data_IF_935712910393
#
_entry.id   IF_935712910393
#
_cell.length_a   1.000
_cell.length_b   1.000
_cell.length_c   1.000
_cell.angle_alpha   90.00
_cell.angle_beta   90.00
_cell.angle_gamma   90.00
#
_symmetry.space_group_name_H-M   'P 1'
#
loop_
_entity.id
_entity.type
_entity.pdbx_description
1 polymer ?
#
# COMPACT_ATOMS: atom_id res chain seq x y z
N UNK A 1 -30.41 2.61 -4.51
CA UNK A 1 -29.28 3.20 -4.78
C UNK A 1 -28.56 3.51 -3.83
N UNK A 2 -27.32 2.39 -3.67
CA UNK A 2 -26.07 2.73 -2.54
C UNK A 2 -25.27 3.87 -3.30
N UNK A 3 -25.16 4.61 -2.27
CA UNK A 3 -24.21 5.68 -3.39
C UNK A 3 -22.53 5.13 -3.29
N UNK A 4 -22.47 5.25 -4.49
CA UNK A 4 -20.92 4.99 -4.56
C UNK A 4 -19.48 5.98 -3.95
N UNK A 5 -18.97 5.10 -2.96
CA UNK A 5 -18.28 6.28 -2.28
C UNK A 5 -17.08 7.01 -3.60
N UNK A 6 -17.30 8.34 -3.03
CA UNK A 6 -16.36 9.11 -4.43
C UNK A 6 -14.95 8.94 -3.61
N UNK A 7 -14.24 8.44 -4.75
CA UNK A 7 -12.46 7.95 -4.71
C UNK A 7 -11.86 9.28 -4.95
N UNK A 8 -11.32 9.65 -4.09
CA UNK A 8 -10.34 10.97 -4.10
C UNK A 8 -9.54 11.21 -5.38
N UNK A 9 -9.34 12.22 -6.48
CA UNK A 9 -8.30 11.62 -7.35
C UNK A 9 -6.69 11.22 -6.69
N UNK A 10 -6.33 10.44 -7.20
CA UNK A 10 -4.32 10.66 -7.15
C UNK A 10 -3.88 11.20 -6.50
N UNK A 11 -3.34 11.93 -5.68
CA UNK A 11 -2.34 12.74 -5.61
C UNK A 11 -1.07 12.69 -6.49
N UNK A 12 -0.57 14.22 -6.76
CA UNK A 12 0.80 14.63 -7.36
C UNK A 12 1.85 13.82 -6.51
N UNK A 13 2.39 12.67 -6.74
CA UNK A 13 3.91 12.56 -6.73
C UNK A 13 4.48 13.62 -7.30
N UNK A 14 5.09 14.23 -6.31
CA UNK A 14 6.58 15.39 -7.16
C UNK A 14 7.85 14.00 -7.57
N UNK A 15 7.90 14.24 -8.86
CA UNK A 15 8.81 13.42 -9.18
C UNK A 15 10.76 13.95 -8.49
N UNK A 16 11.09 12.47 -8.12
CA UNK A 16 12.22 13.07 -7.93
C UNK A 16 13.21 14.13 -9.04
N UNK A 17 14.22 15.02 -8.57
CA UNK A 17 15.40 15.51 -9.03
C UNK A 17 16.24 14.54 -9.29
N UNK A 18 17.00 15.21 -10.37
CA UNK A 18 18.05 13.75 -10.63
C UNK A 18 18.98 13.29 -9.57
N UNK A 19 19.36 14.53 -8.82
CA UNK A 19 20.25 14.50 -7.44
C UNK A 19 19.54 13.12 -6.71
N UNK A 20 18.55 13.61 -6.53
CA UNK A 20 17.81 12.40 -5.49
C UNK A 20 17.36 10.94 -6.47
N UNK A 21 17.31 11.07 -7.55
CA UNK A 21 17.13 9.24 -8.06
C UNK A 21 18.84 9.41 -8.27
N UNK A 22 19.87 9.73 -8.21
CA UNK A 22 21.36 9.33 -8.05
C UNK A 22 21.76 8.97 -6.49
N UNK A 23 21.58 9.74 -5.56
CA UNK A 23 21.15 9.41 -3.83
C UNK A 23 20.44 7.57 -4.12
N UNK A 24 19.05 7.92 -4.46
CA UNK A 24 18.64 6.54 -4.11
C UNK A 24 18.93 5.30 -5.07
N UNK A 25 19.65 5.63 -6.10
CA UNK A 25 20.80 4.70 -6.73
C UNK A 25 21.69 4.31 -5.85
N UNK A 26 22.13 4.87 -5.44
CA UNK A 26 23.89 4.37 -4.27
C UNK A 26 23.12 3.85 -3.08
N UNK A 27 21.89 4.65 -2.54
CA UNK A 27 20.74 4.02 -1.17
C UNK A 27 19.96 3.51 -1.73
N UNK A 28 19.86 2.05 -1.59
CA UNK A 28 18.40 1.55 -1.40
C UNK A 28 17.15 1.73 -0.60
N UNK A 29 18.38 1.61 0.59
CA UNK A 29 17.08 2.34 2.02
C UNK A 29 16.43 3.54 2.10
N UNK A 30 17.13 4.52 0.98
CA UNK A 30 16.36 5.67 0.72
C UNK A 30 14.97 5.59 -0.20
N UNK A 31 15.24 4.92 -0.90
CA UNK A 31 14.26 4.21 -1.74
C UNK A 31 12.92 3.47 -1.45
N UNK A 32 13.60 2.70 -0.49
CA UNK A 32 12.27 2.19 0.16
C UNK A 32 11.40 2.59 1.33
N UNK A 33 12.30 3.55 2.24
CA UNK A 33 11.65 4.72 2.90
C UNK A 33 11.02 5.24 2.28
N UNK A 34 11.56 6.10 0.98
CA UNK A 34 10.05 7.22 0.64
C UNK A 34 9.26 6.48 -0.19
N UNK A 35 9.32 5.64 -0.89
CA UNK A 35 8.21 4.71 -1.67
C UNK A 35 7.23 3.87 -0.12
N UNK A 36 7.08 3.79 1.23
CA UNK A 36 6.54 3.17 1.93
C UNK A 36 6.18 4.50 2.45
N UNK A 37 6.58 5.45 2.79
CA UNK A 37 6.39 6.79 3.09
C UNK A 37 4.85 7.28 2.29
N UNK A 38 5.34 7.03 0.88
CA UNK A 38 4.44 8.13 0.12
C UNK A 38 2.97 7.24 -0.57
N UNK A 39 3.34 5.33 0.09
CA UNK A 39 2.14 4.27 -0.36
C UNK A 39 1.54 4.56 0.73
N UNK A 40 1.81 4.86 2.33
CA UNK A 40 0.93 4.93 3.05
C UNK A 40 -0.06 6.59 3.06
N UNK A 41 0.39 7.44 2.59
CA UNK A 41 -0.26 8.22 2.17
C UNK A 41 -1.53 7.89 1.32
N UNK A 42 -1.58 7.43 0.76
CA UNK A 42 -2.69 6.57 -0.45
C UNK A 42 -3.11 5.50 0.59
N UNK A 43 -3.11 5.45 1.42
CA UNK A 43 -3.59 4.10 2.48
C UNK A 43 -3.07 2.82 1.75
N UNK A 44 -1.70 2.56 0.74
CA UNK A 44 -1.36 1.40 0.85
C UNK A 44 -0.19 1.13 1.68
N UNK A 45 -0.23 -0.15 2.11
CA UNK A 45 0.54 -0.56 2.65
C UNK A 45 1.88 -1.87 2.05
N UNK A 46 3.13 -1.07 2.11
CA UNK A 46 3.78 -1.94 1.29
C UNK A 46 4.17 -3.19 2.65
N UNK A 47 4.86 -4.07 2.13
CA UNK A 47 4.94 -5.35 2.66
C UNK A 47 5.96 -6.22 2.62
N UNK A 48 6.46 -5.97 1.12
CA UNK A 48 7.95 -5.67 0.85
C UNK A 48 8.20 -5.33 -0.80
N UNK A 49 9.65 -5.42 -0.54
CA UNK A 49 9.71 -4.49 -2.01
C UNK A 49 11.44 -5.34 -2.50
N UNK A 50 11.77 -5.11 -3.69
CA UNK A 50 12.71 -5.92 -4.20
C UNK A 50 13.17 -4.26 -5.24
N UNK A 51 14.63 -3.73 -5.53
CA UNK A 51 14.86 -3.09 -6.53
C UNK A 51 16.11 -3.96 -7.14
N UNK A 52 15.93 -4.07 -8.28
CA UNK A 52 17.11 -4.56 -9.03
C UNK A 52 17.36 -3.51 -9.95
N UNK A 53 18.42 -4.01 -11.10
CA UNK A 53 19.30 -3.10 -12.06
C UNK A 53 17.65 -2.34 -12.95
N UNK A 54 17.30 -3.25 -13.46
CA UNK A 54 16.45 -2.42 -14.43
C UNK A 54 14.72 -3.08 -13.72
N UNK A 55 14.58 -3.29 -12.90
CA UNK A 55 13.14 -3.71 -12.28
C UNK A 55 12.87 -3.23 -10.75
N UNK A 56 11.95 -2.88 -10.11
CA UNK A 56 11.27 -3.11 -9.59
C UNK A 56 10.56 -3.80 -8.95
N UNK A 57 10.12 -4.58 -7.89
CA UNK A 57 9.14 -5.30 -7.54
C UNK A 57 8.46 -4.92 -6.09
N UNK A 58 7.04 -4.93 -5.94
CA UNK A 58 6.33 -4.41 -4.68
C UNK A 58 5.37 -5.40 -4.16
N UNK A 59 5.61 -5.76 -3.35
CA UNK A 59 4.64 -6.31 -2.59
C UNK A 59 3.74 -5.60 -1.80
N UNK A 60 2.16 -5.25 -1.95
CA UNK A 60 1.02 -4.54 -1.28
C UNK A 60 -0.03 -4.71 -0.65
N UNK A 61 -0.60 -4.49 0.49
CA UNK A 61 -1.88 -4.65 0.57
C UNK A 61 -2.91 -3.12 0.89
N UNK A 62 -3.90 -3.66 1.31
CA UNK A 62 -4.83 -2.25 0.84
C UNK A 62 -5.81 -2.31 1.54
N UNK A 63 -6.96 -1.24 1.98
CA UNK A 63 -7.80 -1.17 2.71
C UNK A 63 -9.14 -0.86 2.22
N UNK A 64 -8.47 0.11 1.47
CA UNK A 64 -9.32 1.66 0.93
C UNK A 64 -9.84 1.48 -0.49
N UNK A 65 -9.28 0.69 -1.19
CA UNK A 65 -9.92 0.53 -2.88
C UNK A 65 -10.79 -0.61 -2.80
N UNK A 66 -12.21 -0.33 -3.61
CA UNK A 66 -12.65 -1.38 -3.99
C UNK A 66 -12.27 -2.41 -4.96
N UNK A 67 -11.35 -1.84 -5.74
CA UNK A 67 -10.37 -2.87 -6.64
C UNK A 67 -9.10 -2.21 -6.84
N UNK A 68 -8.71 -3.68 -6.96
CA UNK A 68 -7.07 -4.05 -7.00
C UNK A 68 -6.30 -3.29 -7.77
N UNK A 69 -6.61 -3.90 -9.29
CA UNK A 69 -5.96 -2.22 -10.17
C UNK A 69 -6.21 -0.88 -9.96
N UNK A 70 -6.97 -0.36 -9.32
CA UNK A 70 -6.60 0.91 -8.98
C UNK A 70 -5.75 1.11 -8.14
N UNK A 71 -5.33 0.07 -6.65
CA UNK A 71 -4.14 0.15 -5.82
C UNK A 71 -3.43 0.03 -6.58
N UNK A 72 -3.13 -1.17 -6.82
CA UNK A 72 -1.92 -1.20 -7.92
C UNK A 72 -1.15 0.23 -8.66
N UNK A 73 -2.04 0.41 -9.48
CA UNK A 73 -2.21 1.72 -10.48
C UNK A 73 -1.68 2.72 -9.74
N UNK A 74 -2.09 2.96 -8.50
CA UNK A 74 -1.49 4.36 -7.77
C UNK A 74 -0.32 3.83 -7.18
N UNK A 75 -0.12 2.46 -6.62
CA UNK A 75 0.89 2.06 -6.32
C UNK A 75 2.51 2.04 -7.55
N UNK A 76 2.16 1.51 -8.74
CA UNK A 76 2.37 1.85 -9.78
C UNK A 76 2.87 3.57 -10.12
N UNK A 77 2.23 4.35 -10.01
CA UNK A 77 2.30 5.95 -9.99
C UNK A 77 3.85 6.33 -9.35
N UNK A 78 3.31 6.10 -7.64
CA UNK A 78 4.40 6.26 -6.71
C UNK A 78 5.73 5.71 -7.20
N UNK A 79 5.56 4.36 -7.62
CA UNK A 79 7.10 3.79 -7.61
C UNK A 79 7.71 4.56 -8.76
N UNK A 80 6.72 4.44 -10.15
CA UNK A 80 7.33 5.65 -10.76
C UNK A 80 8.27 6.77 -10.61
N UNK A 81 7.39 7.49 -10.04
CA UNK A 81 7.74 8.99 -10.11
C UNK A 81 8.87 8.98 -9.02
N UNK A 82 9.28 7.81 -8.32
CA UNK A 82 10.83 7.40 -7.37
C UNK A 82 11.75 6.33 -7.87
N UNK A 83 11.19 6.27 -8.64
CA UNK A 83 12.32 5.49 -9.37
C UNK A 83 12.97 6.34 -10.49
N UNK A 84 14.77 5.49 -10.17
CA UNK A 84 15.78 6.18 -11.29
C UNK A 84 15.21 5.90 -12.77
N UNK A 85 16.18 6.62 -13.95
CA UNK A 85 15.44 6.70 -15.00
C UNK A 85 15.95 4.55 -15.54
N UNK A 86 16.96 4.48 -15.04
CA UNK A 86 16.99 3.08 -15.80
C UNK A 86 15.93 1.70 -15.43
N UNK A 87 15.44 2.36 -14.48
CA UNK A 87 13.98 1.00 -13.96
C UNK A 87 13.13 0.86 -15.78
N UNK A 88 12.69 -0.12 -16.26
CA UNK A 88 12.00 -0.18 -16.90
C UNK A 88 10.66 -0.81 -16.78
N UNK A 89 10.63 -1.90 -15.84
CA UNK A 89 9.63 -2.59 -14.95
C UNK A 89 9.21 -2.41 -14.30
N UNK A 90 7.82 -2.53 -13.57
CA UNK A 90 7.54 -2.30 -11.85
C UNK A 90 6.09 -3.69 -12.45
N UNK A 91 6.56 -4.57 -11.40
CA UNK A 91 6.03 -5.70 -10.74
C UNK A 91 5.16 -5.07 -9.44
N UNK A 92 3.86 -5.48 -9.18
CA UNK A 92 2.75 -4.99 -8.41
C UNK A 92 2.29 -5.99 -7.91
N UNK A 93 2.51 -6.95 -6.76
CA UNK A 93 1.78 -7.52 -6.07
C UNK A 93 1.30 -7.54 -5.19
N UNK A 94 -0.78 -8.07 -5.42
CA UNK A 94 -1.32 -7.51 -4.16
C UNK A 94 -1.94 -8.56 -3.36
N UNK A 95 -1.52 -8.59 -1.81
CA UNK A 95 -2.13 -8.98 -1.15
C UNK A 95 -3.26 -8.80 0.23
N UNK A 96 -3.70 -10.12 0.07
CA UNK A 96 -4.93 -10.02 0.88
C UNK A 96 -4.67 -10.65 2.53
N UNK A 97 -4.29 -10.03 3.92
CA UNK A 97 -3.72 -10.90 4.68
C UNK A 97 -2.24 -11.28 4.37
N UNK A 98 -2.15 -12.68 4.53
CA UNK A 98 -0.69 -13.43 4.20
C UNK A 98 -0.41 -13.62 3.01
N UNK A 99 -1.95 -13.81 2.25
CA UNK A 99 -2.04 -14.37 0.66
C UNK A 99 -1.25 -13.29 -0.15
N UNK A 100 -0.86 -13.76 -1.34
CA UNK A 100 -0.83 -13.11 -2.63
C UNK A 100 -1.94 -13.45 -3.62
N UNK A 101 -2.54 -12.36 -4.27
CA UNK A 101 -3.77 -12.70 -4.67
C UNK A 101 -3.62 -12.23 -6.09
N UNK A 102 -2.63 -11.51 -6.19
CA UNK A 102 -2.55 -11.30 -7.67
C UNK A 102 -1.59 -10.32 -7.96
N UNK A 103 -0.84 -10.45 -9.17
CA UNK A 103 0.26 -9.60 -9.73
C UNK A 103 0.18 -9.00 -10.90
N UNK A 104 0.49 -7.81 -11.08
CA UNK A 104 0.40 -6.95 -12.34
C UNK A 104 2.14 -6.50 -12.81
N UNK A 105 2.61 -6.82 -14.19
CA UNK A 105 3.69 -6.29 -14.42
C UNK A 105 3.30 -5.46 -15.07
N UNK A 106 3.84 -4.11 -14.99
CA UNK A 106 3.69 -2.59 -16.44
C UNK A 106 5.10 -2.63 -16.66
N UNK A 107 5.19 -2.42 -18.14
CA UNK A 107 5.79 -1.64 -18.93
C UNK A 107 6.01 0.02 -17.71
N UNK A 108 6.97 0.60 -17.77
CA UNK A 108 7.26 1.74 -17.32
C UNK A 108 6.83 2.60 -17.99
N UNK A 109 7.66 2.49 -19.08
CA UNK A 109 7.73 3.70 -19.93
C UNK A 109 6.05 4.09 -20.69
N UNK A 110 5.70 2.75 -21.35
CA UNK A 110 4.39 2.60 -21.62
C UNK A 110 3.13 3.23 -20.46
N UNK A 111 3.55 2.95 -19.45
CA UNK A 111 2.90 3.70 -18.13
C UNK A 111 2.45 5.02 -18.14
N UNK A 112 3.67 5.35 -17.80
CA UNK A 112 4.23 6.98 -17.82
C UNK A 112 3.61 7.67 -18.94
N UNK A 113 3.57 6.95 -20.07
CA UNK A 113 2.87 7.55 -21.33
C UNK A 113 1.30 8.08 -21.44
N UNK A 114 0.74 6.58 -20.26
CA UNK A 114 -0.75 7.16 -20.02
C UNK A 114 -0.75 7.63 -18.99
N UNK A 115 -0.32 7.94 -17.91
CA UNK A 115 -0.16 8.74 -16.82
C UNK A 115 -0.33 10.08 -17.15
N UNK A 116 0.56 10.61 -18.59
CA UNK A 116 0.36 11.76 -19.17
C UNK A 116 -0.43 12.12 -20.35
N UNK A 117 -1.15 11.52 -20.82
CA UNK A 117 -1.99 11.03 -21.26
C UNK A 117 -1.96 11.08 -23.00
N UNK A 118 -0.85 10.25 -22.88
CA UNK A 118 -0.01 10.29 -24.39
C UNK A 118 -0.40 8.77 -24.99
N UNK A 119 -0.90 8.19 -23.91
CA UNK A 119 -1.35 6.67 -24.06
C UNK A 119 -2.41 6.31 -23.27
N UNK A 120 -3.44 4.69 -24.32
CA UNK A 120 -4.22 5.09 -23.63
C UNK A 120 -3.88 3.59 -22.44
N UNK A 121 -5.48 3.73 -21.61
CA UNK A 121 -5.73 2.50 -20.58
C UNK A 121 -5.42 0.98 -21.09
N UNK A 122 -6.14 0.89 -22.05
CA UNK A 122 -5.86 -0.46 -23.15
C UNK A 122 -4.63 -0.32 -23.81
N UNK A 123 -3.61 0.37 -24.28
CA UNK A 123 -2.38 -0.03 -24.31
C UNK A 123 -1.31 -0.04 -23.52
N UNK A 124 -1.61 0.09 -22.17
CA UNK A 124 -0.92 -0.39 -20.83
C UNK A 124 -0.91 -1.76 -20.75
N UNK A 125 -2.47 -1.63 -20.54
CA UNK A 125 -3.34 -3.41 -20.52
C UNK A 125 -2.48 -4.34 -21.59
N UNK A 126 -2.55 -3.74 -22.79
CA UNK A 126 -1.99 -5.10 -23.74
C UNK A 126 -0.67 -4.95 -23.50
N UNK A 127 0.35 -3.88 -23.06
CA UNK A 127 1.86 -4.77 -22.80
C UNK A 127 1.80 -5.03 -21.80
N UNK A 128 0.60 -5.03 -20.01
CA UNK A 128 1.02 -5.85 -19.21
C UNK A 128 0.83 -7.71 -19.08
N UNK A 129 1.55 -7.84 -18.26
CA UNK A 129 1.26 -9.49 -17.58
C UNK A 129 0.46 -9.17 -16.47
N UNK A 130 -0.57 -9.95 -16.50
CA UNK A 130 -1.17 -10.14 -15.32
C UNK A 130 -0.88 -11.78 -14.98
N UNK A 131 -0.70 -11.85 -13.54
CA UNK A 131 -0.42 -13.06 -13.06
C UNK A 131 -1.52 -13.61 -11.91
N UNK A 132 -2.28 -14.62 -12.16
CA UNK A 132 -2.16 -15.46 -10.99
C UNK A 132 -1.23 -15.82 -10.36
N UNK A 133 -1.08 -15.72 -8.88
CA UNK A 133 -0.39 -16.34 -7.99
C UNK A 133 -0.58 -17.55 -7.46
N UNK A 134 0.18 -18.71 -7.95
CA UNK A 134 -0.22 -20.25 -7.44
C UNK A 134 1.52 -20.74 -6.85
N UNK A 135 1.07 -20.89 -5.60
CA UNK A 135 2.35 -21.39 -4.76
C UNK A 135 2.53 -20.49 -3.77
N UNK A 136 4.22 -20.97 -3.19
CA UNK A 136 4.22 -20.45 -1.76
C UNK A 136 4.70 -18.81 -1.53
N UNK A 137 3.95 -17.70 -0.75
CA UNK A 137 3.95 -16.36 -1.35
C UNK A 137 5.44 -16.21 -1.66
N UNK A 138 5.69 -14.73 -2.31
CA UNK A 138 7.41 -14.71 -3.37
C UNK A 138 7.36 -13.34 -1.93
N UNK A 139 6.22 -12.86 -1.25
CA UNK A 139 6.72 -11.60 0.00
C UNK A 139 8.32 -11.62 0.70
N UNK A 140 8.63 -13.09 1.00
CA UNK A 140 9.36 -13.84 1.81
C UNK A 140 10.23 -13.30 1.40
N UNK A 141 10.52 -13.57 0.26
CA UNK A 141 12.24 -13.04 -0.80
C UNK A 141 12.06 -11.91 -1.18
N UNK A 142 11.86 -10.79 -0.53
CA UNK A 142 12.04 -9.16 -1.06
C UNK A 142 13.13 -8.64 0.02
N UNK A 143 13.84 -7.77 -0.75
CA UNK A 143 15.40 -7.13 -0.15
C UNK A 143 14.74 -6.83 0.95
N UNK A 144 13.66 -5.46 1.43
CA UNK A 144 13.58 -4.72 1.87
C UNK A 144 11.90 -5.33 2.42
N UNK A 145 11.90 -5.37 4.13
CA UNK A 145 10.39 -5.48 4.82
C UNK A 145 10.23 -4.33 5.63
N UNK A 146 8.64 -3.58 5.72
CA UNK A 146 8.86 -2.70 6.71
C UNK A 146 8.24 -3.39 8.10
N UNK A 147 9.14 -2.63 8.80
CA UNK A 147 8.90 -2.70 10.43
C UNK A 147 7.47 -3.17 10.68
N UNK A 148 6.56 -2.81 10.36
CA UNK A 148 5.52 -2.40 10.71
C UNK A 148 4.51 -3.09 9.81
N UNK A 149 3.83 -4.25 9.63
CA UNK A 149 3.11 -4.76 8.53
C UNK A 149 1.89 -4.55 8.68
N UNK A 150 0.81 -4.94 7.66
CA UNK A 150 -0.31 -4.62 7.52
C UNK A 150 -1.27 -6.15 7.40
N UNK A 151 -2.24 -6.54 8.25
CA UNK A 151 -2.85 -5.75 9.12
C UNK A 151 -2.48 -5.31 10.44
N UNK A 152 -2.18 -4.22 10.75
CA UNK A 152 -1.71 -3.81 12.32
C UNK A 152 -3.04 -4.07 13.43
N UNK A 153 -2.73 -5.17 14.14
CA UNK A 153 -3.26 -5.13 15.12
C UNK A 153 -3.23 -4.43 16.62
N UNK A 154 -3.74 -3.80 17.07
CA UNK A 154 -3.83 -3.30 18.26
C UNK A 154 -4.74 -3.69 19.04
N UNK A 155 -4.00 -4.24 20.74
CA UNK A 155 -5.08 -5.08 21.47
C UNK A 155 -4.58 -3.53 22.95
N UNK A 156 -5.57 -3.04 23.11
CA UNK A 156 -5.94 -2.07 24.40
C UNK A 156 -6.46 -2.59 25.49
N UNK A 157 -6.12 -2.75 26.42
CA UNK A 157 -6.86 -3.18 27.58
C UNK A 157 -6.72 -1.38 28.53
N UNK A 158 -8.30 -0.74 29.06
CA UNK A 158 -8.61 -0.30 30.43
C UNK A 158 -9.52 -0.82 31.04
N UNK A 159 -9.39 -0.47 32.01
CA UNK A 159 -10.58 0.17 33.30
C UNK A 159 -11.42 1.00 33.23
N UNK A 160 -12.40 0.37 33.21
CA UNK A 160 -14.19 0.84 32.89
C UNK A 160 -14.97 0.91 33.70
N UNK A 161 -15.16 1.94 34.47
CA UNK A 161 -15.98 2.44 35.63
C UNK A 161 -17.23 3.15 35.22
N UNK A 162 -18.43 2.49 35.60
CA UNK A 162 -19.37 3.14 35.28
C UNK A 162 -20.29 2.88 36.49
N UNK A 163 -20.57 4.23 37.14
CA UNK A 163 -21.57 4.41 38.46
C UNK A 163 -23.18 5.28 37.86
N UNK A 164 -23.89 4.69 38.89
CA UNK A 164 -25.55 5.28 38.90
C UNK A 164 -25.99 5.70 40.42
N UNK A 165 -25.74 6.98 40.36
CA UNK A 165 -26.40 8.04 41.79
C UNK A 165 -27.70 7.71 41.79
N UNK A 166 -28.93 7.42 42.93
CA UNK A 166 -30.36 7.42 43.02
C UNK A 166 -31.19 6.42 42.17
N UNK A 167 -30.51 5.30 42.40
CA UNK A 167 -31.77 4.09 41.70
C UNK A 167 -32.81 3.69 42.93
N UNK A 168 -34.06 2.71 42.61
CA UNK A 168 -35.19 2.69 43.00
C UNK A 168 -34.41 1.70 44.26
N UNK A 169 -33.36 1.07 44.16
CA UNK A 169 -32.86 -0.30 45.07
C UNK A 169 -31.49 0.23 45.93
N UNK A 170 -31.23 1.18 45.80
CA UNK A 170 -29.91 1.51 46.34
C UNK A 170 -29.37 3.07 45.84
N UNK A 171 -29.17 3.91 46.76
CA UNK A 171 -28.35 5.31 46.39
C UNK A 171 -27.39 5.50 45.37
N UNK A 172 -26.30 4.29 45.67
CA UNK A 172 -24.81 4.51 44.28
C UNK A 172 -24.90 2.73 44.25
N UNK A 173 -25.00 2.48 42.96
CA UNK A 173 -24.20 1.44 42.10
C UNK A 173 -23.20 1.56 41.08
N UNK A 174 -22.11 0.97 41.52
CA UNK A 174 -20.83 0.80 40.99
C UNK A 174 -20.17 -0.67 40.18
N UNK A 175 -20.16 -0.26 39.03
CA UNK A 175 -19.36 -1.42 38.41
C UNK A 175 -18.02 -1.14 37.74
N UNK A 176 -16.94 -1.98 38.15
CA UNK A 176 -15.64 -1.93 37.53
C UNK A 176 -15.31 -3.27 36.34
N UNK A 177 -15.17 -2.96 35.08
CA UNK A 177 -14.91 -4.03 34.35
C UNK A 177 -13.77 -3.76 33.66
N UNK A 178 -12.62 -4.57 32.89
CA UNK A 178 -11.74 -4.10 31.83
C UNK A 178 -12.56 -4.28 30.74
N UNK A 179 -11.99 -2.97 30.18
CA UNK A 179 -12.46 -3.08 28.01
C UNK A 179 -10.89 -3.74 27.69
N UNK A 180 -11.64 -4.31 26.71
CA UNK A 180 -10.89 -5.10 25.27
C UNK A 180 -11.20 -4.29 24.27
N UNK A 181 -10.30 -3.68 23.50
CA UNK A 181 -10.35 -3.02 22.33
C UNK A 181 -9.70 -4.05 21.26
N UNK A 182 -9.50 -4.66 20.07
CA UNK A 182 -8.79 -5.17 19.23
C UNK A 182 -9.15 -4.15 17.86
#
# INVERSE_FOLDING_TARGET
KGMVPKVDPPRNVIALDQLQKDRIKNDKGLFYRSLNRNLREESIFLQGATYEESSVDLVIAQNRFRSYPRAAGRAARIASALSPDEIGKLTIVLMNGDIEVSSITLNRNEFDKANNYKSSAREVLSKSKLGSLEGTPNYLKTDFHPTVKFPEIFLSMSPALKHQIGGPEAFYLGQLWWRVDT
#
